data_IF_413397040304
#
_entry.id   IF_413397040304
#
_cell.length_a   1.000
_cell.length_b   1.000
_cell.length_c   1.000
_cell.angle_alpha   90.00
_cell.angle_beta   90.00
_cell.angle_gamma   90.00
#
_symmetry.space_group_name_H-M   'P 1'
#
loop_
_entity.id
_entity.type
_entity.pdbx_description
1 polymer ?
#
# COMPACT_ATOMS: atom_id res chain seq x y z
N UNK A 1 14.92 6.35 -96.54
CA UNK A 1 15.10 7.49 -95.31
C UNK A 1 13.81 7.92 -94.68
N UNK A 2 13.18 8.54 -95.14
CA UNK A 2 11.43 8.85 -94.96
C UNK A 2 10.35 7.75 -93.80
N UNK A 3 10.34 6.57 -94.34
CA UNK A 3 9.75 5.55 -93.84
C UNK A 3 10.21 4.99 -92.28
N UNK A 4 11.79 5.12 -91.81
CA UNK A 4 12.21 4.71 -90.81
C UNK A 4 12.04 6.00 -89.83
N UNK A 5 12.11 7.31 -90.11
CA UNK A 5 11.79 8.04 -89.44
C UNK A 5 10.26 8.21 -88.93
N UNK A 6 9.04 7.95 -90.18
CA UNK A 6 7.70 7.60 -89.39
C UNK A 6 7.46 6.40 -88.08
N UNK A 7 8.23 5.63 -88.32
CA UNK A 7 7.97 4.48 -87.08
C UNK A 7 8.74 4.97 -86.22
N UNK A 8 9.91 5.33 -86.21
CA UNK A 8 10.61 6.17 -84.90
C UNK A 8 9.48 7.05 -84.03
N UNK A 9 8.97 7.75 -84.77
CA UNK A 9 8.11 8.84 -84.40
C UNK A 9 6.63 7.91 -83.64
N UNK A 10 6.27 7.18 -84.34
CA UNK A 10 4.80 6.65 -84.01
C UNK A 10 5.34 5.77 -82.71
N UNK A 11 6.52 4.74 -82.47
CA UNK A 11 6.69 4.24 -81.49
C UNK A 11 7.09 5.00 -80.10
N UNK A 12 7.70 6.00 -80.66
CA UNK A 12 8.02 7.69 -79.46
C UNK A 12 6.87 7.78 -78.99
N UNK A 13 5.57 8.42 -79.82
CA UNK A 13 4.90 8.72 -79.47
C UNK A 13 3.47 7.79 -78.75
N UNK A 14 3.51 6.34 -79.04
CA UNK A 14 2.57 5.49 -78.11
C UNK A 14 3.70 5.00 -77.36
N UNK A 15 5.28 5.04 -76.70
CA UNK A 15 5.86 4.89 -75.31
C UNK A 15 5.54 6.19 -74.54
N UNK A 16 5.49 7.28 -75.09
CA UNK A 16 4.57 8.29 -74.03
C UNK A 16 3.26 8.17 -73.59
N UNK A 17 2.90 7.78 -74.82
CA UNK A 17 1.21 7.42 -74.16
C UNK A 17 0.66 6.03 -73.29
N UNK A 18 1.73 5.37 -73.50
CA UNK A 18 1.62 4.08 -72.38
C UNK A 18 2.19 4.66 -71.17
N UNK A 19 3.14 5.53 -71.25
CA UNK A 19 3.45 6.34 -69.73
C UNK A 19 2.74 7.00 -68.96
N UNK A 20 1.85 7.63 -69.90
CA UNK A 20 0.38 8.51 -69.65
C UNK A 20 -0.65 7.45 -68.77
N UNK A 21 -0.65 6.45 -68.90
CA UNK A 21 -1.78 5.66 -68.62
C UNK A 21 -1.22 4.71 -67.36
N UNK A 22 -0.09 4.58 -67.11
CA UNK A 22 0.81 4.37 -65.82
C UNK A 22 0.71 5.05 -64.78
N UNK A 23 0.11 5.87 -64.75
CA UNK A 23 -0.31 6.64 -63.58
C UNK A 23 -1.66 6.41 -62.52
N UNK A 24 -1.29 4.83 -62.17
CA UNK A 24 -2.14 4.23 -61.13
C UNK A 24 -2.13 5.05 -59.90
N UNK A 25 -3.15 5.63 -59.34
CA UNK A 25 -3.62 6.32 -58.52
C UNK A 25 -2.23 5.84 -56.96
N UNK A 26 -1.72 6.96 -56.67
CA UNK A 26 -0.16 6.59 -55.97
C UNK A 26 -1.69 5.92 -54.14
N UNK A 27 -2.63 6.44 -54.51
CA UNK A 27 -3.61 6.78 -53.09
C UNK A 27 -4.54 5.49 -53.28
N UNK A 28 -4.56 4.46 -54.25
CA UNK A 28 -5.07 3.30 -54.18
C UNK A 28 -4.84 1.85 -53.31
N UNK A 29 -3.49 2.03 -52.94
CA UNK A 29 -3.03 1.64 -52.47
C UNK A 29 -3.07 2.15 -50.59
N UNK A 30 -3.34 3.28 -50.30
CA UNK A 30 -3.69 4.05 -49.13
C UNK A 30 -5.37 3.86 -49.02
N UNK A 31 -6.54 4.09 -49.87
CA UNK A 31 -7.31 4.08 -49.89
C UNK A 31 -8.38 3.36 -48.70
N UNK A 32 -8.22 2.16 -48.60
CA UNK A 32 -8.74 1.59 -47.42
C UNK A 32 -8.33 2.30 -46.07
N UNK A 33 -7.59 2.93 -46.14
CA UNK A 33 -7.21 3.93 -44.98
C UNK A 33 -7.69 5.44 -44.91
N UNK A 34 -8.13 5.89 -45.87
CA UNK A 34 -8.38 7.02 -46.02
C UNK A 34 -9.97 7.08 -46.29
N UNK A 35 -10.54 5.85 -46.50
CA UNK A 35 -12.39 5.61 -46.94
C UNK A 35 -12.55 5.05 -45.28
N UNK A 36 -12.09 4.85 -44.14
CA UNK A 36 -12.15 4.58 -42.56
C UNK A 36 -12.08 5.92 -42.18
N UNK A 37 -11.63 7.49 -42.57
CA UNK A 37 -12.00 8.43 -42.36
C UNK A 37 -10.75 8.90 -40.93
N UNK A 38 -10.50 10.07 -40.49
CA UNK A 38 -9.50 10.11 -39.68
C UNK A 38 -10.03 9.82 -38.19
N UNK A 39 -9.26 8.68 -37.64
CA UNK A 39 -9.28 7.88 -36.20
C UNK A 39 -9.16 8.88 -35.04
N UNK A 40 -10.04 9.72 -34.77
CA UNK A 40 -10.18 10.62 -33.28
C UNK A 40 -9.74 9.98 -32.27
N UNK A 41 -8.48 9.75 -31.45
CA UNK A 41 -8.00 9.33 -29.94
C UNK A 41 -8.35 10.51 -28.96
N UNK A 42 -9.28 9.92 -28.23
CA UNK A 42 -9.40 10.66 -26.89
C UNK A 42 -7.94 10.25 -26.01
N UNK A 43 -7.83 11.86 -25.29
CA UNK A 43 -6.93 11.63 -24.11
C UNK A 43 -7.07 10.20 -23.17
N UNK A 44 -5.71 9.47 -22.68
CA UNK A 44 -5.53 8.08 -21.86
C UNK A 44 -5.22 9.59 -20.66
N UNK A 45 -5.93 8.25 -19.34
CA UNK A 45 -5.12 8.55 -18.07
C UNK A 45 -3.50 8.48 -18.11
N UNK A 46 -2.67 9.50 -18.01
CA UNK A 46 -0.94 10.07 -17.39
C UNK A 46 -0.30 8.66 -16.30
N UNK A 47 0.82 8.61 -16.65
CA UNK A 47 1.43 7.94 -15.59
C UNK A 47 0.99 7.32 -14.54
N UNK A 48 0.11 6.05 -15.49
CA UNK A 48 -1.01 5.26 -14.22
C UNK A 48 0.17 4.33 -13.37
N UNK A 49 -0.44 3.63 -12.28
CA UNK A 49 -0.10 2.57 -11.89
C UNK A 49 -0.74 2.01 -10.18
N UNK A 50 -0.60 0.88 -9.81
CA UNK A 50 -1.77 0.37 -9.04
C UNK A 50 -1.19 0.40 -7.83
N UNK A 51 -2.16 0.70 -7.05
CA UNK A 51 -1.24 0.71 -5.28
C UNK A 51 -2.35 -0.67 -4.58
N UNK A 52 -1.80 -1.44 -4.10
CA UNK A 52 -2.21 -2.29 -3.38
C UNK A 52 -2.83 -1.84 -2.05
N UNK A 53 -4.00 -3.21 -2.23
CA UNK A 53 -4.69 -3.17 -0.60
C UNK A 53 -5.34 -4.31 -0.22
N UNK A 54 -5.59 -4.15 1.15
CA UNK A 54 -6.35 -5.66 1.58
C UNK A 54 -7.78 -6.20 0.38
N UNK A 55 -7.92 -7.16 0.32
CA UNK A 55 -9.16 -7.77 -1.16
C UNK A 55 -9.42 -6.23 -2.30
N UNK A 56 -8.42 -4.88 -2.37
CA UNK A 56 -8.68 -4.32 -2.96
C UNK A 56 -7.43 -3.71 -4.17
N UNK A 57 -7.54 -2.19 -5.02
CA UNK A 57 -6.48 -1.58 -5.04
C UNK A 57 -7.35 -0.80 -5.74
N UNK A 58 -6.07 0.12 -5.94
CA UNK A 58 -6.38 1.58 -6.39
C UNK A 58 -5.57 1.87 -7.30
N UNK A 59 -5.72 2.08 -8.58
CA UNK A 59 -5.41 2.19 -9.92
C UNK A 59 -5.50 4.00 -10.24
N UNK A 60 -4.17 4.66 -9.74
CA UNK A 60 -3.59 6.01 -9.67
C UNK A 60 -3.28 6.62 -11.01
N UNK A 61 -3.36 8.08 -11.91
CA UNK A 61 -2.82 8.36 -12.73
C UNK A 61 -3.10 10.03 -12.23
N UNK A 62 -2.83 10.88 -13.56
CA UNK A 62 -3.10 11.94 -13.51
C UNK A 62 -3.95 12.17 -14.68
N UNK A 63 -4.65 13.33 -14.74
CA UNK A 63 -5.96 13.52 -15.65
C UNK A 63 -5.60 14.51 -16.80
N UNK A 64 -4.20 15.08 -16.98
CA UNK A 64 -3.11 15.99 -17.89
C UNK A 64 -4.19 15.93 -19.21
N UNK A 65 -4.06 14.60 -19.69
CA UNK A 65 -4.68 14.84 -20.70
C UNK A 65 -5.99 14.41 -21.14
N UNK A 66 -6.92 14.57 -20.21
CA UNK A 66 -8.42 13.99 -20.25
C UNK A 66 -9.35 14.75 -20.91
N UNK A 67 -9.23 15.49 -21.56
CA UNK A 67 -9.80 16.76 -22.01
C UNK A 67 -11.10 16.65 -22.70
N UNK A 68 -11.32 15.72 -23.10
CA UNK A 68 -12.41 15.40 -24.03
C UNK A 68 -13.19 14.17 -23.47
N UNK A 69 -12.90 13.41 -22.64
CA UNK A 69 -13.09 12.10 -21.82
C UNK A 69 -14.36 12.40 -20.79
N UNK A 70 -15.28 11.56 -21.23
CA UNK A 70 -16.49 11.89 -20.15
C UNK A 70 -16.09 10.40 -19.27
N UNK A 71 -16.03 9.22 -20.04
CA UNK A 71 -16.00 7.90 -19.55
C UNK A 71 -14.78 7.08 -19.38
N UNK A 72 -14.33 6.32 -18.24
CA UNK A 72 -12.78 5.15 -18.07
C UNK A 72 -14.02 4.20 -17.97
N UNK A 73 -13.45 3.05 -18.89
CA UNK A 73 -13.44 1.49 -19.14
C UNK A 73 -12.48 1.25 -18.13
N UNK A 74 -12.33 0.18 -17.58
CA UNK A 74 -11.45 -0.86 -16.38
C UNK A 74 -11.81 -2.43 -17.11
N UNK A 75 -11.10 -3.03 -17.45
CA UNK A 75 -11.42 -4.36 -17.66
C UNK A 75 -10.37 -5.49 -17.05
N UNK A 76 -10.67 -5.98 -16.42
CA UNK A 76 -9.98 -7.41 -16.08
C UNK A 76 -10.34 -8.47 -15.93
N UNK A 77 -9.55 -10.08 -16.16
CA UNK A 77 -10.39 -10.84 -15.63
C UNK A 77 -11.77 -11.63 -16.64
N UNK A 78 -12.07 -10.61 -17.59
CA UNK A 78 -13.65 -10.51 -18.40
C UNK A 78 -14.09 -9.45 -17.68
N UNK A 79 -13.91 -9.35 -16.53
CA UNK A 79 -14.66 -8.28 -15.75
C UNK A 79 -14.75 -6.66 -16.45
N UNK A 80 -15.75 -6.20 -16.44
CA UNK A 80 -15.89 -4.62 -16.56
C UNK A 80 -16.76 -3.58 -16.18
N UNK A 81 -15.71 -2.65 -15.63
CA UNK A 81 -16.17 -1.82 -14.52
C UNK A 81 -16.09 -0.46 -15.34
N UNK A 82 -17.34 0.49 -15.53
CA UNK A 82 -17.77 1.72 -16.01
C UNK A 82 -17.81 3.25 -15.11
N UNK A 83 -16.72 3.67 -15.26
CA UNK A 83 -16.57 5.23 -14.13
C UNK A 83 -16.58 6.28 -14.90
N UNK A 84 -17.67 7.47 -14.23
CA UNK A 84 -17.04 8.81 -14.70
C UNK A 84 -16.19 9.20 -14.98
N UNK A 85 -15.49 10.22 -15.66
CA UNK A 85 -13.99 10.86 -15.12
C UNK A 85 -14.52 12.14 -14.23
N UNK A 86 -16.00 12.58 -14.21
CA UNK A 86 -15.92 13.18 -13.07
C UNK A 86 -15.72 12.84 -11.60
N UNK A 87 -15.95 11.63 -11.25
CA UNK A 87 -15.63 10.75 -9.77
C UNK A 87 -14.59 10.26 -9.43
N UNK A 88 -13.98 10.21 -10.56
CA UNK A 88 -12.16 9.56 -10.05
C UNK A 88 -11.38 10.53 -10.79
N UNK A 89 -11.93 11.73 -11.08
CA UNK A 89 -10.56 12.55 -11.13
C UNK A 89 -11.33 13.67 -10.21
N UNK A 90 -9.81 13.79 -8.67
CA UNK A 90 -9.87 14.64 -7.88
C UNK A 90 -9.08 16.23 -8.15
N UNK A 91 -9.55 17.12 -7.28
CA UNK A 91 -9.12 18.78 -7.28
C UNK A 91 -8.03 18.91 -7.76
N UNK A 92 -7.09 18.13 -7.56
CA UNK A 92 -5.44 18.21 -7.73
C UNK A 92 -5.25 17.75 -8.91
N UNK A 93 -6.45 17.17 -9.88
CA UNK A 93 -5.97 16.57 -10.94
C UNK A 93 -5.63 14.94 -11.06
N UNK A 94 -5.44 14.38 -9.86
CA UNK A 94 -4.95 13.09 -9.66
C UNK A 94 -6.42 12.27 -9.99
N UNK A 95 -6.01 10.91 -10.58
CA UNK A 95 -7.01 10.23 -11.24
C UNK A 95 -6.89 9.30 -9.82
N UNK A 96 -7.70 8.55 -9.11
CA UNK A 96 -8.49 7.64 -8.59
C UNK A 96 -8.82 6.61 -8.37
N UNK A 97 -9.12 5.85 -8.92
CA UNK A 97 -9.99 4.02 -9.17
C UNK A 97 -9.87 2.89 -8.15
N UNK A 98 -10.80 3.24 -7.24
CA UNK A 98 -10.98 1.93 -6.40
C UNK A 98 -11.55 0.81 -7.19
N UNK A 99 -10.73 -0.50 -6.64
CA UNK A 99 -11.77 -1.64 -7.10
C UNK A 99 -12.00 -2.42 -5.93
N UNK A 100 -12.53 -2.57 -5.76
CA UNK A 100 -12.62 -3.31 -4.23
C UNK A 100 -13.51 -5.06 -4.72
N UNK A 101 -13.34 -5.58 -3.43
CA UNK A 101 -13.76 -7.37 -3.51
C UNK A 101 -13.41 -8.00 -4.67
N UNK A 102 -12.00 -8.00 -4.22
CA UNK A 102 -11.06 -8.56 -5.44
C UNK A 102 -10.35 -9.80 -4.06
N UNK A 103 -9.77 -10.95 -5.46
CA UNK A 103 -9.52 -11.75 -4.04
C UNK A 103 -8.02 -11.72 -4.23
N UNK A 104 -7.25 -12.69 -3.69
CA UNK A 104 -5.68 -12.33 -3.74
C UNK A 104 -5.17 -13.24 -4.85
N UNK A 105 -4.79 -12.12 -5.43
CA UNK A 105 -3.83 -12.51 -6.59
C UNK A 105 -3.06 -11.42 -7.26
N UNK A 106 -2.03 -11.58 -8.94
CA UNK A 106 -1.76 -10.57 -9.36
C UNK A 106 -2.80 -10.19 -10.25
N UNK A 107 -3.73 -8.65 -10.82
CA UNK A 107 -4.34 -8.53 -12.27
C UNK A 107 -3.69 -7.46 -12.85
N UNK A 108 -4.39 -7.54 -14.22
CA UNK A 108 -3.71 -7.16 -14.96
C UNK A 108 -5.31 -6.08 -15.16
N UNK A 109 -5.17 -4.99 -15.02
CA UNK A 109 -5.94 -3.87 -15.83
C UNK A 109 -5.61 -2.92 -17.09
N UNK A 110 -6.68 -3.11 -18.10
CA UNK A 110 -6.96 -2.67 -19.68
C UNK A 110 -8.01 -1.51 -18.75
N UNK A 111 -7.40 -0.17 -19.28
CA UNK A 111 -7.87 1.33 -18.84
C UNK A 111 -8.03 1.89 -20.55
N UNK A 112 -9.35 2.14 -20.76
CA UNK A 112 -9.79 2.81 -21.95
C UNK A 112 -10.41 4.25 -21.51
N UNK A 113 -10.26 5.60 -21.89
CA UNK A 113 -11.19 6.17 -21.84
C UNK A 113 -12.47 6.58 -23.29
N UNK A 114 -13.21 6.97 -22.92
CA UNK A 114 -14.15 7.59 -24.28
C UNK A 114 -14.55 8.97 -23.90
N UNK A 115 -15.28 9.51 -25.29
CA UNK A 115 -15.74 10.71 -25.18
C UNK A 115 -17.24 10.57 -25.30
N UNK A 116 -17.95 11.65 -25.73
CA UNK A 116 -19.88 11.33 -26.15
C UNK A 116 -19.86 11.12 -27.39
N UNK A 117 -18.89 11.02 -27.84
CA UNK A 117 -19.04 10.44 -29.49
C UNK A 117 -18.61 8.86 -29.85
N UNK A 118 -18.41 8.55 -28.66
CA UNK A 118 -17.88 7.27 -28.64
C UNK A 118 -16.49 7.00 -28.92
N UNK A 119 -15.81 7.57 -29.25
CA UNK A 119 -14.36 7.67 -29.71
C UNK A 119 -13.48 7.46 -28.72
N UNK A 120 -12.33 6.15 -28.90
CA UNK A 120 -11.79 5.45 -27.55
C UNK A 120 -10.56 6.26 -27.41
N UNK A 121 -9.89 6.22 -26.19
CA UNK A 121 -8.03 6.34 -26.62
C UNK A 121 -7.94 4.77 -26.59
N UNK A 122 -6.41 5.34 -26.66
CA UNK A 122 -5.03 4.03 -26.63
C UNK A 122 -5.40 3.15 -24.94
N UNK A 123 -5.76 1.89 -25.34
CA UNK A 123 -5.94 1.51 -23.74
C UNK A 123 -4.57 1.05 -23.72
N UNK A 124 -4.49 1.40 -21.89
CA UNK A 124 -3.37 1.32 -21.53
C UNK A 124 -3.37 0.36 -20.40
N UNK A 125 -2.74 -0.91 -20.50
CA UNK A 125 -2.48 -1.77 -19.76
C UNK A 125 -1.86 -1.23 -17.76
N UNK A 126 -2.25 -1.86 -17.01
CA UNK A 126 -1.40 -1.32 -15.15
C UNK A 126 -1.69 -3.12 -14.50
N UNK A 127 -0.81 -3.14 -14.14
CA UNK A 127 -1.06 -4.27 -13.22
C UNK A 127 -0.56 -3.97 -11.43
N UNK A 128 -1.35 -5.13 -10.76
CA UNK A 128 -0.61 -4.66 -9.37
C UNK A 128 -1.00 -6.04 -8.31
N UNK A 129 -0.85 -6.34 -7.21
CA UNK A 129 -1.16 -7.22 -6.52
C UNK A 129 -2.24 -6.86 -5.56
N UNK A 130 -2.65 -7.95 -5.40
CA UNK A 130 -4.08 -7.55 -4.19
C UNK A 130 -3.79 -8.32 -3.33
N UNK A 131 -3.62 -8.28 -2.02
CA UNK A 131 -3.60 -8.88 -0.41
C UNK A 131 -4.81 -9.68 -0.14
N UNK A 132 -4.98 -10.80 0.02
CA UNK A 132 -5.48 -11.52 1.07
C UNK A 132 -5.20 -12.23 2.51
N UNK A 133 -5.90 -12.64 3.78
CA UNK A 133 -6.11 -12.94 4.67
C UNK A 133 -4.53 -13.78 4.93
N UNK A 134 -4.45 -14.70 4.50
CA UNK A 134 -3.23 -15.54 3.82
C UNK A 134 -1.99 -14.66 4.01
N UNK A 135 -1.86 -13.11 3.49
CA UNK A 135 -0.50 -12.59 4.11
C UNK A 135 -0.50 -12.15 4.91
N UNK A 136 -1.33 -12.02 5.88
CA UNK A 136 -1.86 -11.60 7.43
C UNK A 136 -0.74 -12.79 8.27
N UNK A 137 -0.96 -14.04 8.12
CA UNK A 137 -0.57 -15.37 8.28
C UNK A 137 1.19 -15.24 7.86
N UNK A 138 1.27 -15.00 7.40
CA UNK A 138 2.85 -15.14 6.68
C UNK A 138 3.87 -13.69 7.51
N UNK A 139 3.53 -12.72 7.69
CA UNK A 139 4.19 -11.76 8.37
C UNK A 139 3.98 -11.72 10.36
N UNK A 140 5.48 -11.37 10.36
CA UNK A 140 5.60 -11.51 11.86
C UNK A 140 5.59 -10.10 12.66
N UNK A 141 4.03 -10.05 13.78
CA UNK A 141 3.75 -9.24 14.26
C UNK A 141 5.09 -8.76 15.24
N UNK A 142 4.73 -7.21 16.09
CA UNK A 142 5.37 -7.04 16.87
C UNK A 142 5.24 -7.50 18.37
N UNK A 143 6.21 -7.66 19.21
CA UNK A 143 6.21 -9.05 20.09
C UNK A 143 6.26 -8.20 21.23
N UNK A 144 6.08 -8.00 22.57
CA UNK A 144 6.72 -7.60 23.91
C UNK A 144 7.64 -9.27 23.96
N UNK A 145 9.26 -8.61 24.50
CA UNK A 145 9.86 -9.48 24.53
C UNK A 145 10.06 -10.00 26.08
N UNK A 146 9.71 -8.03 26.99
CA UNK A 146 10.15 -7.93 28.55
C UNK A 146 8.89 -7.08 29.23
N UNK A 147 8.62 -7.28 29.74
CA UNK A 147 7.67 -6.74 30.63
C UNK A 147 8.64 -6.26 32.58
N UNK A 148 8.70 -5.03 32.46
CA UNK A 148 9.42 -5.00 33.80
C UNK A 148 8.15 -3.70 34.95
N UNK A 149 8.25 -4.23 35.98
CA UNK A 149 7.50 -3.49 37.21
C UNK A 149 8.52 -2.12 37.63
N UNK A 150 9.12 -1.03 37.01
CA UNK A 150 9.54 -0.24 37.84
C UNK A 150 9.43 -0.16 39.65
N UNK A 151 10.45 0.14 40.67
CA UNK A 151 10.05 0.76 41.74
C UNK A 151 9.28 1.47 42.15
N UNK A 152 8.88 2.67 41.05
CA UNK A 152 7.73 3.57 41.11
C UNK A 152 6.00 3.55 40.44
N UNK A 153 6.02 1.84 40.02
CA UNK A 153 4.91 1.13 40.10
C UNK A 153 4.68 1.56 38.29
N UNK A 154 5.67 2.28 37.61
CA UNK A 154 5.12 2.27 36.18
C UNK A 154 5.72 0.62 35.67
N UNK A 155 5.15 0.29 34.55
CA UNK A 155 5.94 -1.06 33.35
C UNK A 155 6.16 -0.58 32.65
N UNK A 156 7.96 -1.34 32.41
CA UNK A 156 8.33 -1.10 31.45
C UNK A 156 8.26 -2.19 29.77
N UNK A 157 7.74 -1.86 29.11
CA UNK A 157 7.96 -2.80 28.26
C UNK A 157 8.91 -2.52 26.96
N UNK A 158 9.96 -3.97 26.96
CA UNK A 158 10.82 -3.98 25.68
C UNK A 158 9.93 -4.93 24.91
N UNK A 159 10.43 -3.98 23.44
CA UNK A 159 9.75 -4.89 22.21
C UNK A 159 10.67 -5.47 21.93
N UNK A 160 10.52 -6.57 20.37
CA UNK A 160 11.41 -7.41 20.30
C UNK A 160 11.72 -6.25 18.81
N UNK A 161 12.52 -6.73 17.73
CA UNK A 161 13.69 -6.07 16.97
C UNK A 161 13.14 -5.97 15.76
N UNK A 162 11.29 -6.75 15.50
CA UNK A 162 10.73 -6.88 14.12
C UNK A 162 10.31 -5.68 13.25
N UNK A 163 10.47 -5.81 12.16
CA UNK A 163 10.30 -4.17 12.03
C UNK A 163 9.28 -3.89 11.32
N UNK A 164 8.03 -3.02 11.74
CA UNK A 164 6.98 -2.55 11.46
C UNK A 164 6.82 -1.02 11.52
N UNK A 165 5.58 -1.30 10.76
CA UNK A 165 5.35 0.43 10.34
C UNK A 165 4.83 1.60 11.73
N UNK A 166 3.92 0.41 12.54
CA UNK A 166 3.45 0.96 14.03
C UNK A 166 2.90 0.09 14.46
N UNK A 167 2.64 0.12 15.84
CA UNK A 167 1.64 -1.08 16.69
C UNK A 167 0.44 -0.27 17.35
N UNK A 168 -0.65 -0.82 17.41
CA UNK A 168 -1.39 0.03 19.03
C UNK A 168 -1.22 -0.87 20.10
N UNK A 169 -1.08 -0.57 21.02
CA UNK A 169 -1.80 -1.53 22.07
C UNK A 169 -2.70 -1.01 22.83
N UNK A 170 -3.20 -1.74 23.56
CA UNK A 170 -4.73 -1.91 24.05
C UNK A 170 -4.52 -2.61 25.39
N UNK A 171 -4.98 -2.00 26.51
CA UNK A 171 -5.03 -2.31 27.72
C UNK A 171 -5.90 -1.86 28.85
N UNK A 172 -6.51 -2.10 30.26
CA UNK A 172 -6.82 -1.76 30.99
C UNK A 172 -6.29 -1.26 32.07
N UNK A 173 -6.22 0.00 32.50
CA UNK A 173 -5.54 0.81 33.60
C UNK A 173 -5.99 -0.07 34.77
N UNK A 174 -5.43 0.61 35.63
CA UNK A 174 -5.53 0.54 37.07
C UNK A 174 -6.86 0.58 37.70
N UNK A 175 -7.49 1.71 36.95
CA UNK A 175 -9.14 2.30 37.25
C UNK A 175 -9.98 1.44 36.49
N UNK A 176 -9.95 0.40 35.84
CA UNK A 176 -10.19 -0.12 35.07
C UNK A 176 -10.73 0.33 33.93
N UNK A 177 -10.35 1.40 33.04
CA UNK A 177 -10.53 1.76 31.84
C UNK A 177 -9.33 1.33 30.93
N UNK A 178 -10.27 0.87 29.63
CA UNK A 178 -9.28 0.97 28.64
C UNK A 178 -8.70 1.70 28.14
N UNK A 179 -7.47 1.95 27.66
CA UNK A 179 -6.25 2.90 27.02
C UNK A 179 -5.92 1.99 26.36
N UNK A 180 -5.76 3.08 25.16
CA UNK A 180 -5.33 2.63 23.51
C UNK A 180 -3.71 3.79 22.91
N UNK A 181 -3.22 3.32 22.76
CA UNK A 181 -1.68 3.95 22.56
C UNK A 181 -0.91 3.57 21.53
N UNK A 182 -0.88 4.07 20.35
CA UNK A 182 0.00 4.03 19.27
C UNK A 182 1.15 4.38 19.06
N UNK A 183 2.34 3.63 18.82
CA UNK A 183 3.37 3.76 18.76
C UNK A 183 4.44 3.41 17.56
N UNK A 184 5.05 4.18 17.45
CA UNK A 184 5.78 3.85 16.11
C UNK A 184 6.90 2.87 15.97
N UNK A 185 6.77 2.45 14.87
CA UNK A 185 7.69 0.86 14.84
C UNK A 185 8.61 1.12 15.46
N UNK A 186 10.04 2.38 15.17
CA UNK A 186 11.35 2.20 15.43
C UNK A 186 11.30 2.22 17.19
N UNK A 187 10.28 2.66 18.00
CA UNK A 187 10.36 2.37 19.36
C UNK A 187 11.04 1.24 20.16
N UNK A 188 11.98 1.12 21.13
CA UNK A 188 12.05 -0.16 21.37
C UNK A 188 11.66 -0.35 22.98
N UNK A 189 11.38 0.75 23.77
CA UNK A 189 10.75 0.47 24.98
C UNK A 189 9.65 1.59 25.19
N UNK A 190 8.71 1.12 25.99
CA UNK A 190 7.66 1.89 26.13
C UNK A 190 7.27 1.82 27.70
N UNK A 191 6.78 3.07 28.38
CA UNK A 191 7.05 2.91 30.05
C UNK A 191 5.57 3.34 29.75
N UNK A 192 4.35 2.20 30.80
CA UNK A 192 2.65 2.78 30.83
C UNK A 192 2.84 2.78 32.67
N UNK A 193 2.51 3.98 32.85
CA UNK A 193 2.09 4.56 33.98
C UNK A 193 0.72 4.22 35.21
N UNK A 194 -0.12 3.55 34.33
CA UNK A 194 -1.43 3.25 34.96
C UNK A 194 -1.76 2.07 34.42
N UNK A 195 -1.32 0.99 34.46
CA UNK A 195 -1.66 -0.69 34.05
C UNK A 195 -2.32 -1.67 35.51
N UNK A 196 -3.55 -1.96 34.98
CA UNK A 196 -4.27 -3.22 35.32
C UNK A 196 -3.38 -4.34 35.59
N UNK A 197 -2.95 -4.94 37.11
CA UNK A 197 -1.99 -5.84 37.36
C UNK A 197 -3.08 -7.33 37.48
N UNK A 198 -2.63 -8.50 36.85
CA UNK A 198 -3.36 -9.53 36.53
C UNK A 198 -4.23 -9.30 35.21
N UNK A 199 -4.19 -8.19 34.80
CA UNK A 199 -5.02 -7.31 33.46
C UNK A 199 -4.42 -8.52 32.30
N UNK A 200 -4.92 -7.52 31.22
CA UNK A 200 -4.07 -8.05 29.64
C UNK A 200 -3.99 -6.96 28.79
N UNK A 201 -2.61 -7.18 27.59
CA UNK A 201 -2.28 -6.52 27.37
C UNK A 201 -2.48 -6.79 25.98
N UNK A 202 -3.07 -6.35 25.20
CA UNK A 202 -3.44 -6.30 23.21
C UNK A 202 -2.09 -5.72 22.52
N UNK A 203 -1.49 -6.12 21.78
CA UNK A 203 -0.45 -5.28 20.60
C UNK A 203 -0.99 -5.74 19.29
N UNK A 204 -1.78 -4.98 18.44
CA UNK A 204 -2.14 -5.39 17.03
C UNK A 204 -1.37 -4.40 16.00
N UNK A 205 -1.00 -5.25 15.31
CA UNK A 205 0.24 -4.99 14.34
C UNK A 205 0.29 -4.45 13.27
N UNK A 206 0.83 -3.19 12.49
CA UNK A 206 0.53 -2.25 11.16
C UNK A 206 1.69 -2.80 10.11
N UNK A 207 1.80 -3.21 9.16
CA UNK A 207 2.88 -2.91 8.10
C UNK A 207 1.93 -2.79 6.78
N UNK A 208 3.10 -1.97 6.02
CA UNK A 208 3.12 -1.42 4.52
C UNK A 208 3.94 -2.64 4.05
N UNK A 209 3.54 -3.58 3.05
CA UNK A 209 4.35 -4.49 2.24
C UNK A 209 5.10 -3.87 1.07
N UNK A 210 4.65 -2.37 0.96
CA UNK A 210 5.33 -1.55 0.21
C UNK A 210 5.33 0.07 0.42
N UNK A 211 6.01 0.54 -0.20
CA UNK A 211 5.68 1.99 0.80
C UNK A 211 4.43 3.41 0.00
N UNK A 212 3.82 2.20 -1.07
CA UNK A 212 2.82 2.83 -1.96
C UNK A 212 1.92 2.48 -1.76
N UNK A 213 1.74 1.23 -1.13
CA UNK A 213 0.67 0.45 -0.88
C UNK A 213 -0.87 1.57 -0.09
N UNK A 214 -1.98 0.86 -0.49
CA UNK A 214 -2.95 1.87 -0.35
C UNK A 214 -3.31 1.14 1.23
N UNK A 215 -3.44 0.08 1.53
CA UNK A 215 -3.70 -0.26 3.27
C UNK A 215 -2.32 -0.45 3.58
N UNK A 216 -2.79 0.09 5.31
CA UNK A 216 -1.44 -0.47 5.85
C UNK A 216 -2.34 -2.12 6.51
N UNK A 217 -1.71 -3.40 6.00
CA UNK A 217 -2.00 -4.63 6.58
C UNK A 217 -1.96 -5.03 8.21
N UNK A 218 -3.13 -4.95 8.92
CA UNK A 218 -3.60 -5.70 10.00
C UNK A 218 -3.20 -6.92 10.42
N UNK A 219 -1.86 -6.83 11.04
CA UNK A 219 -1.59 -8.72 11.48
C UNK A 219 -2.52 -8.75 12.71
N UNK A 220 -3.01 -10.38 12.73
CA UNK A 220 -3.25 -11.05 13.61
C UNK A 220 -2.58 -10.37 15.50
N UNK A 221 -3.58 -9.92 16.42
CA UNK A 221 -3.03 -9.17 17.19
C UNK A 221 -2.74 -10.44 18.04
N UNK A 222 -1.44 -9.63 19.08
CA UNK A 222 -0.87 -11.50 20.12
C UNK A 222 -1.39 -10.30 21.38
N UNK A 223 -2.31 -10.62 22.38
CA UNK A 223 -2.56 -11.13 23.89
C UNK A 223 -1.39 -11.68 24.41
N UNK A 224 -1.64 -10.42 25.72
CA UNK A 224 -0.06 -11.10 26.91
C UNK A 224 -1.16 -10.78 28.52
N UNK A 225 -0.39 -11.06 28.97
CA UNK A 225 -0.81 -10.94 30.59
C UNK A 225 -0.40 -9.99 31.02
N UNK A 226 -0.44 -9.14 31.87
CA UNK A 226 0.12 -8.45 32.60
C UNK A 226 0.87 -9.38 34.26
N UNK A 227 2.04 -8.77 34.22
CA UNK A 227 2.85 -9.44 35.46
C UNK A 227 1.90 -9.31 37.12
N UNK A 228 1.78 -10.17 37.22
CA UNK A 228 1.42 -9.71 39.00
C UNK A 228 2.14 -8.90 39.45
N UNK A 229 2.98 -8.50 39.57
CA UNK A 229 3.22 -7.32 39.68
C UNK A 229 4.33 -7.92 41.08
N UNK A 230 5.11 -6.74 41.44
CA UNK A 230 6.14 -6.83 42.36
C UNK A 230 4.59 -6.62 43.84
N UNK A 231 4.51 -8.25 44.47
CA UNK A 231 4.24 -9.14 45.50
C UNK A 231 4.15 -7.73 46.44
N UNK A 232 3.40 -6.91 47.36
CA UNK A 232 3.44 -6.59 48.19
C UNK A 232 4.58 -7.29 49.54
N UNK A 233 5.90 -7.40 49.21
CA UNK A 233 6.13 -8.68 49.66
C UNK A 233 7.38 -7.35 50.52
N UNK A 234 7.17 -6.38 51.20
CA UNK A 234 7.22 -5.48 52.31
C UNK A 234 6.41 -6.02 53.46
N UNK A 235 6.87 -6.94 54.07
CA UNK A 235 6.15 -6.55 55.66
C UNK A 235 6.17 -5.68 55.84
N UNK A 236 5.39 -5.24 57.20
CA UNK A 236 4.91 -4.20 57.35
C UNK A 236 5.85 -4.10 58.61
N UNK A 237 7.12 -3.86 58.58
CA UNK A 237 7.50 -3.22 59.42
C UNK A 237 8.07 -2.61 60.71
N UNK A 238 7.76 -2.38 62.16
CA UNK A 238 7.29 -1.85 63.12
C UNK A 238 8.88 -0.94 63.55
N UNK A 239 8.56 0.33 63.66
CA UNK A 239 9.81 1.26 64.24
C UNK A 239 10.68 0.01 64.74
N UNK A 240 12.24 0.26 64.35
CA UNK A 240 13.25 -0.76 65.42
C UNK A 240 13.32 -2.38 64.18
N UNK A 241 12.30 -2.64 63.32
CA UNK A 241 12.87 -3.66 63.11
C UNK A 241 14.08 -3.51 61.97
N UNK A 242 14.50 -5.05 62.17
CA UNK A 242 16.14 -4.91 61.16
C UNK A 242 15.52 -6.15 59.99
N UNK A 243 15.74 -5.56 58.29
CA UNK A 243 15.43 -6.43 57.83
C UNK A 243 17.03 -7.09 57.56
N UNK A 244 17.02 -8.18 57.47
CA UNK A 244 18.33 -8.70 56.21
C UNK A 244 18.14 -8.85 55.04
N UNK A 245 18.43 -7.99 54.36
CA UNK A 245 18.91 -8.27 52.63
C UNK A 245 20.27 -9.21 52.47
N UNK A 246 19.42 -10.87 51.81
CA UNK A 246 20.75 -11.76 51.30
C UNK A 246 21.87 -10.88 50.81
N UNK A 247 22.65 -11.79 50.29
CA UNK A 247 24.01 -11.50 49.45
C UNK A 247 23.19 -10.63 47.93
N UNK A 248 23.62 -9.87 47.36
CA UNK A 248 23.80 -8.81 46.34
C UNK A 248 24.77 -9.16 45.58
N UNK A 249 24.34 -9.94 44.69
CA UNK A 249 25.48 -10.69 43.97
C UNK A 249 25.82 -9.34 43.13
N UNK A 250 25.25 -8.24 42.78
CA UNK A 250 25.40 -7.89 41.80
C UNK A 250 26.58 -7.04 41.07
N UNK A 251 27.54 -7.28 42.25
CA UNK A 251 29.18 -6.83 42.00
C UNK A 251 29.87 -7.86 41.99
N UNK A 252 29.81 -9.09 42.42
CA UNK A 252 30.84 -10.65 42.79
C UNK A 252 31.36 -10.17 44.34
N UNK A 253 30.50 -9.48 45.03
CA UNK A 253 31.30 -9.20 46.47
C UNK A 253 29.73 -9.72 46.87
N UNK A 254 29.91 -10.75 47.71
CA UNK A 254 28.96 -11.12 49.00
C UNK A 254 28.75 -10.52 50.20
N UNK A 255 28.31 -9.12 49.96
CA UNK A 255 27.88 -8.63 51.17
C UNK A 255 26.69 -8.37 51.56
N UNK A 256 26.46 -8.71 53.13
CA UNK A 256 25.17 -8.54 53.34
C UNK A 256 25.08 -6.79 53.77
N UNK A 257 23.50 -6.86 53.73
CA UNK A 257 23.79 -5.43 54.08
C UNK A 257 22.32 -5.17 55.20
N UNK A 258 22.77 -4.88 55.87
CA UNK A 258 21.44 -4.95 57.15
C UNK A 258 21.15 -3.20 56.79
N UNK A 259 19.42 -3.69 57.10
CA UNK A 259 19.01 -2.31 56.77
C UNK A 259 18.37 -1.75 58.23
N UNK A 260 18.45 -0.58 58.73
CA UNK A 260 17.83 -0.38 60.10
C UNK A 260 16.37 0.61 59.65
N UNK A 261 15.78 0.34 59.66
CA UNK A 261 14.33 0.93 59.80
C UNK A 261 13.89 2.20 60.84
N UNK A 262 14.07 3.20 60.53
CA UNK A 262 13.59 4.40 61.08
C UNK A 262 12.38 4.90 61.03
N UNK A 263 11.53 4.94 62.04
CA UNK A 263 10.49 6.14 61.91
C UNK A 263 10.64 7.11 62.38
N UNK A 264 10.03 7.96 61.31
CA UNK A 264 10.04 9.23 61.76
C UNK A 264 8.40 9.94 61.73
#
# INVERSE_FOLDING_TARGET
MKLKNIIVKGVLFISVAAAMWSCYDITDTQKEWLDKGEKIYVGKIDSMYVRSGMNRVEIVGNSKYLRTAVRCEVTYNNEKLDFAISDIVKDNGKVSIIIDNLAKGMYYFDVTTFDNDGNSSITTEVFGTVYGEEDLLTETPRRISAMTELWDGSLEIKWNDTQVDYFIVTYEDKDGKMQTMRIEGDVETTNIKSWKRNGKIQVSTYILKNKNDLDYLALIPVEYAFPEGLKEAIPRFNAGSKMYLGPISAWGLDEMFTMEIMAR
#
